data_IF_450704749758
#
_entry.id   IF_450704749758
#
_cell.length_a   1.000
_cell.length_b   1.000
_cell.length_c   1.000
_cell.angle_alpha   90.00
_cell.angle_beta   90.00
_cell.angle_gamma   90.00
#
_symmetry.space_group_name_H-M   'P 1'
#
loop_
_entity.id
_entity.type
_entity.pdbx_description
1 polymer ?
#
# COMPACT_ATOMS: atom_id res chain seq x y z
N UNK A 1 -29.07 62.24 29.09
CA UNK A 1 -27.80 60.52 28.46
C UNK A 1 -27.09 60.75 28.19
N UNK A 2 -25.93 60.78 28.52
CA UNK A 2 -24.82 61.38 27.97
C UNK A 2 -24.04 60.27 27.16
N UNK A 3 -24.10 59.82 25.82
CA UNK A 3 -23.71 58.69 25.34
C UNK A 3 -21.83 58.64 26.01
N UNK A 4 -21.53 57.59 26.18
CA UNK A 4 -20.08 57.25 26.47
C UNK A 4 -19.43 57.28 25.49
N UNK A 5 -19.01 57.69 24.52
CA UNK A 5 -17.75 57.43 23.09
C UNK A 5 -16.80 56.62 23.75
N UNK A 6 -16.74 54.93 23.11
CA UNK A 6 -15.95 54.35 23.20
C UNK A 6 -14.51 55.18 23.00
N UNK A 7 -13.72 54.98 24.08
CA UNK A 7 -11.62 55.75 24.01
C UNK A 7 -11.43 54.94 22.88
N UNK A 8 -10.66 56.04 21.95
CA UNK A 8 -9.56 54.78 21.15
C UNK A 8 -8.95 54.03 21.54
N UNK A 9 -8.23 54.09 22.77
CA UNK A 9 -7.85 53.34 23.18
C UNK A 9 -8.35 52.03 23.95
N UNK A 10 -10.20 52.15 23.77
CA UNK A 10 -10.81 50.71 24.36
C UNK A 10 -11.04 50.00 22.88
N UNK A 11 -11.48 50.97 21.79
CA UNK A 11 -11.35 50.14 20.64
C UNK A 11 -10.49 49.35 19.89
N UNK A 12 -9.06 49.80 19.83
CA UNK A 12 -8.15 49.14 19.89
C UNK A 12 -7.60 48.22 20.88
N UNK A 13 -7.96 48.37 21.89
CA UNK A 13 -7.78 47.10 22.89
C UNK A 13 -8.58 46.03 22.60
N UNK A 14 -9.99 46.27 22.55
CA UNK A 14 -11.05 45.25 21.59
C UNK A 14 -10.64 45.06 20.40
N UNK A 15 -10.04 45.38 19.43
CA UNK A 15 -9.63 44.51 17.87
C UNK A 15 -8.66 43.88 18.96
N UNK A 16 -7.41 44.31 19.33
CA UNK A 16 -6.68 43.09 19.38
C UNK A 16 -6.95 42.38 20.10
N UNK A 17 -8.05 42.27 21.55
CA UNK A 17 -8.59 41.06 21.86
C UNK A 17 -9.24 39.33 20.72
N UNK A 18 -9.57 40.68 19.85
CA UNK A 18 -10.62 39.72 18.75
C UNK A 18 -9.46 39.30 17.84
N UNK A 19 -8.13 40.03 17.62
CA UNK A 19 -7.53 39.24 17.18
C UNK A 19 -6.65 38.46 17.02
N UNK A 20 -6.22 38.61 18.46
CA UNK A 20 -5.52 37.48 19.14
C UNK A 20 -6.43 36.36 19.58
N UNK A 21 -7.76 36.64 19.85
CA UNK A 21 -8.72 35.47 20.18
C UNK A 21 -8.56 34.41 19.05
N UNK A 22 -9.15 35.24 17.47
CA UNK A 22 -9.37 34.53 16.32
C UNK A 22 -7.70 34.36 15.54
N UNK A 23 -6.94 34.45 15.64
CA UNK A 23 -5.32 34.20 15.64
C UNK A 23 -5.40 32.58 16.62
N UNK A 24 -5.14 32.52 17.67
CA UNK A 24 -5.45 31.42 18.84
C UNK A 24 -6.44 30.45 18.28
N UNK A 25 -7.71 30.67 18.05
CA UNK A 25 -8.69 29.46 17.39
C UNK A 25 -8.19 29.19 15.86
N UNK A 26 -7.85 30.44 14.95
CA UNK A 26 -6.97 29.80 13.70
C UNK A 26 -5.88 28.25 13.78
N UNK A 27 -5.18 28.76 14.71
CA UNK A 27 -3.75 28.61 14.96
C UNK A 27 -4.48 26.84 15.36
N UNK A 28 -5.26 26.75 16.47
CA UNK A 28 -5.67 25.75 17.05
C UNK A 28 -5.92 24.80 16.14
N UNK A 29 -7.54 25.45 15.18
CA UNK A 29 -8.05 24.66 14.43
C UNK A 29 -7.33 23.52 13.24
N UNK A 30 -6.07 24.29 12.95
CA UNK A 30 -5.25 24.17 11.87
C UNK A 30 -4.34 23.02 12.26
N UNK A 31 -3.77 23.38 13.44
CA UNK A 31 -3.32 22.38 14.39
C UNK A 31 -3.87 20.95 14.42
N UNK A 32 -5.24 20.92 15.01
CA UNK A 32 -6.34 19.63 14.95
C UNK A 32 -6.39 19.27 13.66
N UNK A 33 -6.77 19.75 12.48
CA UNK A 33 -6.80 19.39 11.32
C UNK A 33 -6.08 18.62 10.76
N UNK A 34 -4.84 19.12 10.88
CA UNK A 34 -3.29 18.39 10.91
C UNK A 34 -3.19 16.87 11.39
N UNK A 35 -3.66 17.05 12.56
CA UNK A 35 -3.58 15.64 13.61
C UNK A 35 -4.71 14.57 13.18
N UNK A 36 -5.71 15.49 13.07
CA UNK A 36 -6.86 14.51 12.46
C UNK A 36 -6.84 14.15 11.00
N UNK A 37 -6.11 14.74 10.29
CA UNK A 37 -5.32 13.78 8.64
C UNK A 37 -4.97 13.00 8.80
N UNK A 38 -5.01 11.62 8.91
CA UNK A 38 -5.23 10.88 9.64
C UNK A 38 -3.53 10.18 9.67
N UNK A 39 -2.92 9.26 10.86
CA UNK A 39 -1.85 8.66 10.58
C UNK A 39 -1.92 7.86 9.25
N UNK A 40 -0.66 8.46 7.87
CA UNK A 40 -0.66 8.30 6.56
C UNK A 40 0.16 6.92 6.81
N UNK A 41 -0.12 5.86 6.06
CA UNK A 41 1.20 4.50 6.15
C UNK A 41 1.74 4.82 4.64
N UNK A 42 2.77 4.17 4.41
CA UNK A 42 3.68 3.80 3.32
C UNK A 42 2.78 2.80 2.65
N UNK A 43 2.32 2.96 1.08
CA UNK A 43 2.17 1.81 0.10
C UNK A 43 2.59 2.31 -1.21
N UNK A 44 2.28 1.10 -1.95
CA UNK A 44 2.65 0.71 -3.60
C UNK A 44 1.72 0.77 -4.28
N UNK A 45 1.56 2.43 -5.18
CA UNK A 45 0.67 2.13 -6.69
C UNK A 45 1.05 0.88 -7.22
N UNK A 46 0.38 0.00 -7.08
CA UNK A 46 0.90 -1.12 -8.64
C UNK A 46 0.71 -0.78 -9.37
N UNK A 47 0.21 0.55 -10.49
CA UNK A 47 0.35 0.72 -11.57
C UNK A 47 1.57 1.52 -12.03
N UNK A 48 2.90 1.63 -11.06
CA UNK A 48 3.56 2.07 -11.21
C UNK A 48 4.83 1.38 -11.36
N UNK A 49 4.64 -0.13 -10.29
CA UNK A 49 5.60 -0.79 -9.98
C UNK A 49 5.89 -1.81 -11.06
N UNK A 50 6.95 -1.64 -11.31
CA UNK A 50 8.01 -2.34 -12.22
C UNK A 50 8.69 -3.94 -11.39
N UNK A 51 8.12 -4.09 -10.77
CA UNK A 51 8.53 -5.64 -10.02
C UNK A 51 9.81 -5.74 -10.30
N UNK A 52 10.50 -4.71 -9.72
CA UNK A 52 12.24 -4.66 -9.82
C UNK A 52 12.80 -5.89 -9.26
N UNK A 53 12.33 -6.08 -7.85
CA UNK A 53 12.98 -7.01 -6.96
C UNK A 53 13.39 -6.09 -5.33
N UNK A 54 13.58 -5.15 -5.34
CA UNK A 54 14.07 -4.22 -4.65
C UNK A 54 13.96 -4.28 -2.94
N UNK A 55 12.29 -4.56 -3.03
CA UNK A 55 11.36 -4.34 -2.13
C UNK A 55 11.82 -5.69 -1.25
N UNK A 56 12.40 -7.02 -1.39
CA UNK A 56 13.06 -7.92 -1.17
C UNK A 56 14.65 -7.53 -0.24
N UNK A 57 15.17 -6.86 -0.60
CA UNK A 57 16.48 -6.40 0.27
C UNK A 57 16.74 -4.85 0.80
N UNK A 58 15.81 -4.06 0.71
CA UNK A 58 15.97 -3.02 0.95
C UNK A 58 15.07 -2.28 2.05
N UNK A 59 14.31 -3.21 2.57
CA UNK A 59 12.99 -3.50 3.38
C UNK A 59 14.35 -3.01 4.77
N UNK A 60 13.85 -2.30 5.97
CA UNK A 60 14.62 -2.77 7.44
C UNK A 60 14.46 -3.85 8.20
N UNK A 61 12.72 -4.58 7.58
CA UNK A 61 12.49 -5.55 8.24
C UNK A 61 12.41 -7.04 7.44
N UNK A 62 13.16 -7.80 8.52
CA UNK A 62 12.97 -9.12 8.07
C UNK A 62 12.48 -9.81 8.20
N UNK A 63 11.56 -11.22 7.31
CA UNK A 63 11.40 -10.66 6.01
C UNK A 63 10.56 -9.12 5.55
N UNK A 64 10.77 -8.84 4.43
CA UNK A 64 10.41 -7.43 4.32
C UNK A 64 8.59 -7.32 4.41
N UNK A 65 8.27 -6.26 4.82
CA UNK A 65 7.29 -5.68 5.25
C UNK A 65 6.35 -5.88 3.70
N UNK A 66 7.11 -5.94 2.22
CA UNK A 66 6.17 -5.95 1.37
C UNK A 66 6.11 -7.44 0.99
N UNK A 67 4.81 -7.41 0.53
CA UNK A 67 4.04 -9.07 0.22
C UNK A 67 3.64 -9.40 -0.83
N UNK A 68 3.42 -10.12 -1.63
CA UNK A 68 2.80 -10.14 -2.30
C UNK A 68 0.88 -10.57 -2.07
N UNK A 69 -0.26 -9.76 -2.64
CA UNK A 69 -1.03 -10.02 -1.80
C UNK A 69 -2.23 -10.81 -3.17
N UNK A 70 -2.82 -11.67 -3.16
CA UNK A 70 -3.67 -12.02 -4.06
C UNK A 70 -4.91 -11.81 -4.20
N UNK A 71 -5.10 -10.68 -5.38
CA UNK A 71 -6.61 -10.34 -5.49
C UNK A 71 -7.58 -11.50 -6.13
N UNK A 72 -8.27 -11.95 -5.17
CA UNK A 72 -9.16 -13.19 -5.68
C UNK A 72 -10.09 -13.07 -6.68
N UNK A 73 -10.70 -11.77 -6.85
CA UNK A 73 -11.67 -11.05 -7.67
C UNK A 73 -10.88 -11.37 -9.12
N UNK A 74 -9.93 -10.64 -9.24
CA UNK A 74 -9.61 -11.15 -10.64
C UNK A 74 -8.49 -12.15 -11.08
N UNK A 75 -8.30 -13.25 -10.29
CA UNK A 75 -7.78 -14.35 -10.40
C UNK A 75 -8.73 -15.42 -11.83
N UNK A 76 -7.70 -16.15 -12.81
CA UNK A 76 -8.38 -16.52 -13.54
C UNK A 76 -8.16 -18.16 -13.52
N UNK A 77 -7.94 -18.61 -11.73
CA UNK A 77 -7.64 -19.72 -11.25
C UNK A 77 -6.84 -20.80 -12.47
N UNK A 78 -5.67 -20.26 -12.63
CA UNK A 78 -5.01 -20.75 -14.46
C UNK A 78 -4.96 -22.50 -13.53
N UNK A 79 -4.61 -23.53 -14.47
CA UNK A 79 -3.69 -24.58 -14.17
C UNK A 79 -2.12 -24.23 -14.31
N UNK A 80 -2.13 -23.58 -15.60
CA UNK A 80 -0.89 -22.87 -16.27
C UNK A 80 -0.81 -21.70 -15.87
N UNK A 81 -0.56 -21.22 -14.21
CA UNK A 81 -0.08 -20.05 -13.79
C UNK A 81 1.54 -19.40 -13.91
N UNK A 82 1.20 -18.27 -14.60
CA UNK A 82 2.80 -17.79 -15.09
C UNK A 82 2.94 -17.39 -13.51
N UNK A 83 2.29 -16.51 -12.34
CA UNK A 83 2.81 -16.02 -11.43
C UNK A 83 3.30 -17.65 -10.52
N UNK A 84 2.80 -18.61 -10.70
CA UNK A 84 3.67 -19.80 -10.07
C UNK A 84 4.44 -20.89 -10.58
N UNK A 85 4.50 -21.01 -12.04
CA UNK A 85 5.51 -21.64 -12.84
C UNK A 85 6.56 -20.98 -13.10
N UNK A 86 7.90 -21.54 -13.15
CA UNK A 86 8.80 -21.01 -14.38
C UNK A 86 8.28 -21.09 -15.63
N UNK A 87 9.12 -20.13 -16.31
CA UNK A 87 8.80 -20.28 -18.08
C UNK A 87 9.57 -21.45 -18.39
N UNK A 88 8.82 -22.44 -19.42
CA UNK A 88 9.18 -23.91 -19.98
C UNK A 88 9.43 -25.05 -19.06
N UNK A 89 8.78 -25.09 -17.80
CA UNK A 89 7.69 -26.53 -16.94
C UNK A 89 7.67 -27.20 -18.01
N UNK A 90 7.92 -28.58 -18.06
CA UNK A 90 7.53 -29.88 -18.73
C UNK A 90 6.65 -30.59 -18.06
N UNK A 91 6.35 -30.52 -17.45
CA UNK A 91 5.35 -30.91 -16.25
C UNK A 91 4.87 -30.05 -15.19
N UNK A 92 3.35 -29.82 -15.29
CA UNK A 92 2.97 -28.74 -14.24
C UNK A 92 2.58 -29.76 -13.17
N UNK A 93 3.70 -29.34 -12.03
CA UNK A 93 3.37 -30.08 -11.03
C UNK A 93 4.35 -29.20 -9.98
N UNK A 94 3.68 -29.60 -8.52
CA UNK A 94 4.18 -28.40 -7.68
C UNK A 94 5.68 -28.39 -6.75
N UNK A 95 6.37 -29.23 -7.47
CA UNK A 95 7.92 -29.33 -7.55
C UNK A 95 8.80 -28.09 -7.53
N UNK A 96 9.55 -28.26 -6.53
CA UNK A 96 10.52 -26.96 -5.97
C UNK A 96 11.03 -26.25 -7.88
N UNK A 97 11.55 -27.76 -8.39
CA UNK A 97 12.00 -27.12 -9.50
C UNK A 97 11.16 -26.55 -11.12
N UNK A 98 9.64 -26.16 -10.79
CA UNK A 98 8.63 -25.99 -11.52
C UNK A 98 7.94 -24.54 -10.46
N UNK A 99 8.86 -24.24 -9.55
CA UNK A 99 8.01 -22.76 -8.87
C UNK A 99 8.61 -21.77 -9.01
N UNK A 100 7.90 -20.50 -9.50
CA UNK A 100 9.02 -19.21 -10.12
C UNK A 100 9.12 -18.48 -8.56
N UNK A 101 8.60 -18.68 -7.44
CA UNK A 101 8.95 -18.01 -6.19
C UNK A 101 10.26 -18.87 -5.72
N UNK A 102 11.11 -18.18 -5.29
CA UNK A 102 12.20 -18.78 -5.22
C UNK A 102 12.23 -19.38 -3.44
N UNK A 103 11.39 -18.56 -2.58
CA UNK A 103 10.95 -18.85 -0.99
C UNK A 103 10.16 -19.91 -1.00
N UNK A 104 9.33 -20.70 -1.87
CA UNK A 104 8.19 -21.70 -2.17
C UNK A 104 7.16 -20.84 -1.13
N UNK A 105 6.63 -19.41 -1.82
CA UNK A 105 5.84 -18.82 -0.90
C UNK A 105 4.46 -18.99 -1.32
N UNK A 106 4.21 -19.69 -2.19
CA UNK A 106 2.77 -19.45 -3.37
C UNK A 106 2.57 -21.30 -3.05
N UNK A 107 1.26 -21.83 -1.98
CA UNK A 107 0.56 -23.36 -2.33
C UNK A 107 -0.32 -23.10 -3.43
N UNK A 108 -0.31 -24.15 -4.24
CA UNK A 108 -1.27 -24.25 -5.33
C UNK A 108 -1.92 -25.52 -5.00
N UNK A 109 -3.37 -25.01 -5.15
CA UNK A 109 -4.54 -25.78 -4.46
C UNK A 109 -5.18 -26.52 -5.78
N UNK A 110 -5.63 -27.23 -5.57
CA UNK A 110 -6.83 -28.26 -6.67
C UNK A 110 -8.30 -27.55 -6.54
N UNK A 111 -9.08 -27.14 -6.92
CA UNK A 111 -10.21 -26.93 -6.88
C UNK A 111 -11.45 -27.62 -7.81
N UNK A 112 -11.01 -27.70 -8.63
CA UNK A 112 -11.83 -28.56 -9.71
C UNK A 112 -11.44 -28.60 -11.16
N UNK A 113 -10.96 -29.24 -12.30
CA UNK A 113 -10.52 -29.10 -13.77
C UNK A 113 -11.09 -27.79 -14.59
N UNK A 114 -10.85 -26.89 -14.66
CA UNK A 114 -8.96 -26.96 -15.22
C UNK A 114 -8.71 -25.72 -14.14
N UNK A 115 -9.51 -25.54 -12.88
CA UNK A 115 -9.20 -24.53 -12.05
C UNK A 115 -8.60 -25.08 -10.58
N UNK A 116 -7.52 -23.67 -10.72
CA UNK A 116 -6.45 -24.37 -9.21
C UNK A 116 -6.37 -23.09 -8.51
N UNK A 117 -6.50 -22.80 -7.43
CA UNK A 117 -6.27 -21.94 -6.33
C UNK A 117 -4.62 -21.54 -6.19
N UNK A 118 -4.37 -20.22 -5.97
CA UNK A 118 -2.98 -19.91 -5.31
C UNK A 118 -3.03 -18.99 -4.52
N UNK A 119 -2.51 -19.28 -2.90
CA UNK A 119 -2.43 -19.63 -1.71
C UNK A 119 -1.32 -18.91 -1.34
N UNK A 120 -0.93 -17.71 -0.69
CA UNK A 120 0.29 -16.85 -0.42
C UNK A 120 0.96 -17.19 0.79
N UNK A 121 1.67 -17.81 0.76
CA UNK A 121 1.98 -17.88 2.57
C UNK A 121 3.03 -16.84 2.79
N UNK A 122 2.24 -15.68 3.56
CA UNK A 122 2.91 -14.61 4.24
C UNK A 122 4.37 -14.26 4.80
N UNK A 123 4.42 -15.46 5.77
CA UNK A 123 6.01 -15.85 6.39
C UNK A 123 7.11 -15.94 5.66
N UNK A 124 6.84 -16.94 4.28
CA UNK A 124 7.48 -17.14 3.24
C UNK A 124 7.96 -15.49 2.10
N UNK A 125 7.04 -15.07 2.56
CA UNK A 125 6.99 -14.10 1.16
C UNK A 125 8.19 -13.10 1.67
N UNK A 126 8.77 -12.72 0.89
CA UNK A 126 9.86 -12.03 1.01
C UNK A 126 9.77 -10.20 -0.20
N UNK A 127 8.29 -10.64 -1.10
CA UNK A 127 8.23 -9.36 -1.75
C UNK A 127 8.88 -8.97 -2.58
N UNK A 128 9.67 -10.31 -3.04
CA UNK A 128 10.82 -10.11 -4.48
C UNK A 128 9.96 -9.62 -5.61
N UNK A 129 8.58 -10.17 -5.74
CA UNK A 129 8.13 -9.15 -6.93
C UNK A 129 8.07 -10.64 -8.41
N UNK A 130 8.57 -11.37 -8.46
CA UNK A 130 8.74 -12.70 -9.37
C UNK A 130 7.23 -13.20 -9.59
N UNK A 131 6.29 -13.65 -8.76
CA UNK A 131 4.97 -14.10 -9.00
C UNK A 131 4.16 -12.99 -9.48
N UNK A 132 4.50 -11.73 -9.37
CA UNK A 132 3.26 -10.32 -9.64
C UNK A 132 3.64 -10.29 -11.07
N UNK A 133 5.43 -10.10 -11.69
CA UNK A 133 5.72 -10.09 -12.80
C UNK A 133 5.00 -11.27 -13.99
N UNK A 134 5.09 -12.57 -13.56
CA UNK A 134 4.92 -13.40 -13.88
C UNK A 134 3.19 -13.60 -14.08
N UNK A 135 2.30 -13.37 -13.19
CA UNK A 135 0.82 -13.14 -13.22
C UNK A 135 0.51 -11.75 -14.20
N UNK A 136 0.98 -10.96 -14.47
CA UNK A 136 0.82 -9.86 -15.12
C UNK A 136 1.32 -10.33 -16.69
N UNK A 137 2.34 -10.67 -16.91
CA UNK A 137 2.26 -10.84 -18.42
C UNK A 137 2.00 -11.66 -19.04
N UNK A 138 1.26 -12.87 -18.61
CA UNK A 138 0.19 -13.88 -18.91
C UNK A 138 -0.99 -14.56 -18.35
N UNK A 139 -1.58 -13.75 -17.05
CA UNK A 139 -2.51 -13.70 -16.87
C UNK A 139 -3.13 -12.39 -16.16
N UNK A 140 -4.11 -12.59 -15.40
CA UNK A 140 -5.09 -11.25 -15.29
C UNK A 140 -3.90 -10.34 -14.20
N UNK A 141 -3.17 -10.72 -14.28
CA UNK A 141 -2.12 -9.08 -12.95
C UNK A 141 -3.17 -9.60 -11.08
N UNK A 142 -3.63 -10.20 -10.71
CA UNK A 142 -4.44 -10.84 -9.16
C UNK A 142 -3.30 -10.95 -8.54
N UNK A 143 -1.96 -11.16 -8.65
CA UNK A 143 -1.20 -11.31 -8.15
C UNK A 143 -0.57 -10.05 -7.89
N UNK A 144 -0.27 -9.15 -6.82
CA UNK A 144 0.41 -7.45 -6.78
C UNK A 144 1.36 -7.62 -5.28
N UNK A 145 2.36 -6.53 -5.38
CA UNK A 145 2.84 -5.68 -4.13
C UNK A 145 2.15 -5.05 -3.87
N UNK A 146 2.22 -5.33 -2.21
CA UNK A 146 1.77 -3.94 -1.08
C UNK A 146 2.29 -4.39 0.23
N UNK A 147 2.18 -3.54 0.65
CA UNK A 147 3.03 -3.04 1.89
C UNK A 147 1.77 -3.56 3.33
N UNK A 148 2.31 -5.17 4.16
CA UNK A 148 1.52 -5.39 5.13
C UNK A 148 1.94 -4.33 5.81
N UNK A 149 0.71 -3.77 6.47
CA UNK A 149 0.74 -3.14 7.88
C UNK A 149 0.98 -3.37 9.15
N UNK A 150 0.91 -4.47 9.16
CA UNK A 150 1.20 -5.35 10.77
C UNK A 150 2.81 -5.43 10.66
N UNK A 151 3.16 -5.65 9.55
CA UNK A 151 4.75 -5.82 9.72
C UNK A 151 5.69 -4.67 9.77
N UNK A 152 4.84 -3.37 8.68
CA UNK A 152 5.58 -1.75 8.64
C UNK A 152 5.57 -1.02 9.92
N UNK A 153 7.08 -1.22 10.45
CA UNK A 153 7.01 -0.05 11.37
C UNK A 153 6.75 1.17 10.93
N UNK A 154 6.39 1.60 9.73
CA UNK A 154 6.26 2.40 9.34
C UNK A 154 6.65 4.02 9.00
N UNK A 155 8.21 3.52 8.68
CA UNK A 155 9.52 4.46 8.80
C UNK A 155 9.20 5.66 8.55
N UNK A 156 9.85 6.72 8.86
CA UNK A 156 9.66 8.17 8.34
C UNK A 156 9.85 8.21 7.02
N UNK A 157 11.15 7.66 6.81
CA UNK A 157 11.74 7.74 5.24
C UNK A 157 11.66 6.24 4.99
N UNK A 158 10.94 5.29 4.01
CA UNK A 158 11.07 4.19 3.37
C UNK A 158 12.29 4.24 2.80
N UNK A 159 12.81 2.92 3.30
CA UNK A 159 14.37 3.06 2.28
C UNK A 159 14.01 1.95 1.18
N UNK A 160 12.91 1.80 1.27
CA UNK A 160 12.32 0.70 -0.40
C UNK A 160 11.88 2.08 -1.09
N UNK A 161 11.01 2.77 -0.69
CA UNK A 161 10.89 4.01 -1.72
C UNK A 161 11.81 4.82 -1.96
N UNK A 162 13.34 5.27 -1.39
CA UNK A 162 14.20 5.76 -1.87
C UNK A 162 14.75 4.77 -2.59
N UNK A 163 14.69 3.81 -2.85
CA UNK A 163 15.50 2.96 -3.70
C UNK A 163 14.35 2.14 -5.18
N UNK A 164 13.23 2.93 -4.85
CA UNK A 164 12.61 2.42 -6.00
C UNK A 164 12.45 2.64 -7.24
N UNK A 165 13.13 1.76 -7.73
CA UNK A 165 13.12 3.12 -9.44
C UNK A 165 11.98 3.79 -10.36
N UNK A 166 10.86 3.09 -9.78
CA UNK A 166 9.44 3.29 -10.57
C UNK A 166 8.71 4.45 -9.87
N UNK A 167 9.30 4.97 -8.23
CA UNK A 167 9.09 6.00 -7.39
C UNK A 167 7.06 5.56 -7.48
N UNK A 168 7.27 3.93 -6.96
CA UNK A 168 6.01 3.08 -7.18
C UNK A 168 5.45 3.70 -5.00
N UNK A 169 6.73 3.80 -4.26
CA UNK A 169 5.78 4.45 -2.89
C UNK A 169 5.29 5.70 -2.58
N UNK A 170 4.28 5.44 -2.08
CA UNK A 170 3.73 6.89 -1.93
C UNK A 170 3.03 6.66 -0.44
N UNK A 171 3.21 7.69 0.57
CA UNK A 171 2.07 7.83 1.73
C UNK A 171 0.85 7.98 1.41
N UNK A 172 -0.49 7.30 1.91
CA UNK A 172 -2.08 6.79 1.87
C UNK A 172 -2.18 7.19 3.59
N UNK A 173 -3.54 7.47 3.28
CA UNK A 173 -4.33 7.63 4.47
C UNK A 173 -4.38 6.28 4.99
N UNK A 174 -4.58 5.65 6.22
CA UNK A 174 -4.73 4.33 7.15
C UNK A 174 -5.87 3.99 6.37
N UNK A 175 -6.96 4.90 6.35
CA UNK A 175 -8.74 4.38 6.46
C UNK A 175 -8.83 3.61 4.59
N UNK A 176 -7.66 4.03 4.05
CA UNK A 176 -8.29 3.72 2.32
C UNK A 176 -6.65 2.88 1.84
N UNK A 177 -5.83 2.20 2.78
CA UNK A 177 -4.32 2.02 2.41
C UNK A 177 -3.80 1.47 1.49
N UNK A 178 -4.71 0.88 0.47
CA UNK A 178 -4.59 -0.36 -0.43
C UNK A 178 -5.08 0.39 -1.71
N UNK A 179 -3.80 0.69 -3.19
CA UNK A 179 -3.45 0.53 -4.22
C UNK A 179 -3.60 -0.04 -5.13
N UNK A 180 -4.27 -1.27 -5.74
CA UNK A 180 -4.58 -2.21 -6.16
C UNK A 180 -5.25 -1.50 -7.89
N UNK A 181 -4.76 -2.16 -8.74
CA UNK A 181 -4.93 -1.81 -10.07
C UNK A 181 -5.44 -2.43 -10.81
N UNK A 182 -5.94 -2.45 -12.17
CA UNK A 182 -7.31 -3.75 -12.34
C UNK A 182 -8.78 -3.96 -11.32
N UNK A 183 -8.45 -3.43 -10.03
CA UNK A 183 -9.88 -4.21 -8.89
C UNK A 183 -10.34 -2.46 -8.80
N UNK A 184 -11.88 -2.29 -8.99
CA UNK A 184 -12.25 -1.61 -8.31
C UNK A 184 -13.22 -1.76 -7.04
N UNK A 185 -12.83 -0.80 -6.00
CA UNK A 185 -13.78 -1.49 -4.71
C UNK A 185 -14.50 -0.48 -5.11
N UNK A 186 -16.04 -1.60 -4.72
CA UNK A 186 -17.18 -0.70 -4.64
C UNK A 186 -17.08 0.01 -3.49
N UNK A 187 -17.35 1.40 -3.63
CA UNK A 187 -17.38 2.61 -2.97
C UNK A 187 -18.71 2.38 -2.34
N UNK A 188 -18.97 1.80 -0.86
CA UNK A 188 -19.92 2.15 -0.27
C UNK A 188 -20.46 3.73 0.14
N UNK A 189 -21.34 4.21 -0.89
CA UNK A 189 -22.08 5.33 -0.77
C UNK A 189 -22.60 5.54 0.83
#
# INVERSE_FOLDING_TARGET
MAEKGKNRRDFINTCFRFAAGASLVGVTGVLAHKTVSGNTLWQIDTTKCTQCGRCATSCVMTPSAVKCIHVYDMCGYCDLCGGYLRPNVKNITTGAENQLCPTGAIKRKYVEDPFFEYEIIEDLCIGCGKCVKGCGAFGNGSLQLQISHDLCVNCNQCAIARDCPSDAFSRVPADEPYKFSGFKKEQKD
#
